data_IF_244500843443
#
_entry.id   IF_244500843443
#
_cell.length_a   1.000
_cell.length_b   1.000
_cell.length_c   1.000
_cell.angle_alpha   90.00
_cell.angle_beta   90.00
_cell.angle_gamma   90.00
#
_symmetry.space_group_name_H-M   'P 1'
#
loop_
_entity.id
_entity.type
_entity.pdbx_description
1 polymer ?
#
# COMPACT_ATOMS: atom_id res chain seq x y z
N UNK A 1 7.35 -2.60 32.35
CA UNK A 1 6.84 -2.41 31.08
C UNK A 1 7.59 -2.45 29.91
N UNK A 2 6.40 -2.60 28.77
CA UNK A 2 7.34 -3.39 27.33
C UNK A 2 7.39 -2.04 26.89
N UNK A 3 8.15 -2.06 25.65
CA UNK A 3 7.75 -0.66 24.59
C UNK A 3 6.34 -0.83 23.91
N UNK A 4 5.89 -1.85 23.99
CA UNK A 4 4.47 -2.02 22.91
C UNK A 4 3.31 -1.75 24.30
N UNK A 5 3.85 -1.51 25.52
CA UNK A 5 2.45 -1.28 26.73
C UNK A 5 2.63 0.22 26.65
N UNK A 6 3.86 1.18 26.40
CA UNK A 6 4.14 2.31 26.72
C UNK A 6 3.56 3.18 25.59
N UNK A 7 3.63 2.43 24.42
CA UNK A 7 3.20 3.24 23.05
C UNK A 7 1.42 2.67 23.38
N UNK A 8 1.05 1.92 23.63
CA UNK A 8 -0.69 1.94 23.61
C UNK A 8 -1.17 2.70 25.06
N UNK A 9 -0.53 2.92 26.54
CA UNK A 9 -0.49 4.05 26.86
C UNK A 9 -0.84 5.38 26.42
N UNK A 10 -0.21 5.60 25.88
CA UNK A 10 0.15 7.09 24.99
C UNK A 10 -0.96 7.30 24.03
N UNK A 11 -1.55 5.89 23.13
CA UNK A 11 -2.79 6.02 22.57
C UNK A 11 -3.90 6.06 22.91
N UNK A 12 -4.45 5.56 24.12
CA UNK A 12 -5.11 5.44 25.30
C UNK A 12 -5.24 6.89 26.18
N UNK A 13 -4.24 7.46 26.74
CA UNK A 13 -3.98 8.46 27.13
C UNK A 13 -4.28 9.86 26.22
N UNK A 14 -4.09 9.89 25.11
CA UNK A 14 -4.20 10.94 23.89
C UNK A 14 -5.94 10.64 23.21
N UNK A 15 -6.75 9.17 23.56
CA UNK A 15 -8.16 9.13 23.03
C UNK A 15 -7.80 8.86 21.62
N UNK A 16 -6.84 8.06 20.97
CA UNK A 16 -6.73 7.68 19.75
C UNK A 16 -6.93 6.50 19.89
N UNK A 17 -7.71 5.51 18.44
CA UNK A 17 -7.48 4.43 18.23
C UNK A 17 -7.23 3.90 17.29
N UNK A 18 -6.53 2.29 17.26
CA UNK A 18 -5.88 2.24 15.93
C UNK A 18 -7.14 1.90 14.80
N UNK A 19 -6.97 2.25 13.78
CA UNK A 19 -7.70 2.62 12.96
C UNK A 19 -7.98 0.78 12.00
N UNK A 20 -9.67 0.57 11.63
CA UNK A 20 -9.79 -0.50 11.16
C UNK A 20 -9.20 -0.34 9.64
N UNK A 21 -8.75 -1.95 8.99
CA UNK A 21 -7.59 -2.01 7.28
C UNK A 21 -8.05 -2.98 6.80
N UNK A 22 -8.62 -2.91 5.41
CA UNK A 22 -8.63 -4.04 4.45
C UNK A 22 -7.37 -4.23 3.87
N UNK A 23 -6.89 -5.44 3.68
CA UNK A 23 -6.04 -6.07 3.00
C UNK A 23 -5.38 -6.85 3.93
N UNK A 24 -3.95 -6.94 3.30
CA UNK A 24 -2.65 -7.82 3.77
C UNK A 24 -2.49 -7.43 5.52
N UNK A 25 -2.90 -8.14 6.74
CA UNK A 25 -2.46 -7.80 7.92
C UNK A 25 -1.21 -6.88 8.13
N UNK A 26 -0.01 -7.17 7.70
CA UNK A 26 1.57 -7.02 7.62
C UNK A 26 1.88 -5.86 6.58
N UNK A 27 2.50 -4.94 7.44
CA UNK A 27 2.90 -3.80 6.73
C UNK A 27 4.32 -3.81 6.24
N UNK A 28 5.32 -4.53 7.15
CA UNK A 28 6.85 -5.07 6.81
C UNK A 28 6.61 -6.25 6.90
N UNK A 29 8.27 -6.42 6.08
CA UNK A 29 8.87 -7.62 5.33
C UNK A 29 10.31 -7.71 5.98
N UNK A 30 11.22 -8.07 7.12
CA UNK A 30 12.41 -8.49 6.64
C UNK A 30 12.88 -9.96 6.44
N UNK A 31 13.99 -10.28 6.74
CA UNK A 31 14.72 -11.72 7.14
C UNK A 31 15.21 -11.62 8.07
N UNK A 32 15.43 -12.75 8.81
CA UNK A 32 15.83 -13.17 10.11
C UNK A 32 17.55 -13.60 9.96
N UNK A 33 18.29 -13.54 10.83
CA UNK A 33 19.44 -13.70 10.74
C UNK A 33 20.21 -14.95 10.15
N UNK A 34 19.14 -15.62 10.15
CA UNK A 34 19.02 -17.51 9.86
C UNK A 34 18.11 -17.65 8.44
N UNK A 35 17.72 -16.53 7.70
CA UNK A 35 16.91 -16.13 6.81
C UNK A 35 15.84 -16.50 6.43
N UNK A 36 15.45 -16.85 7.54
CA UNK A 36 13.35 -16.47 7.88
C UNK A 36 12.97 -15.59 7.41
N UNK A 37 11.92 -15.51 7.12
CA UNK A 37 11.03 -14.84 6.51
C UNK A 37 10.11 -14.22 7.80
N UNK A 38 10.57 -12.46 8.12
CA UNK A 38 9.65 -12.19 9.69
C UNK A 38 8.67 -11.20 9.01
N UNK A 39 7.77 -10.85 9.30
CA UNK A 39 6.59 -10.29 9.01
C UNK A 39 6.02 -9.39 9.97
N UNK A 40 5.46 -8.14 10.20
CA UNK A 40 5.21 -7.27 11.27
C UNK A 40 3.60 -6.38 10.64
N UNK A 41 3.13 -5.56 12.07
CA UNK A 41 2.65 -4.50 11.42
C UNK A 41 3.43 -3.64 12.24
N UNK A 42 4.34 -2.70 11.54
CA UNK A 42 4.98 -2.03 12.25
C UNK A 42 4.37 -0.06 12.00
N UNK A 43 3.67 -0.25 10.28
CA UNK A 43 2.92 1.09 10.61
C UNK A 43 1.27 1.12 10.78
N UNK A 44 0.89 2.29 11.06
CA UNK A 44 -0.64 2.18 11.50
C UNK A 44 -1.43 3.55 11.74
N UNK A 45 -2.24 3.71 10.73
CA UNK A 45 -3.00 4.84 10.97
C UNK A 45 -3.67 4.48 12.37
N UNK A 46 -3.87 6.04 13.45
CA UNK A 46 -4.30 6.05 14.44
C UNK A 46 -5.57 7.61 14.43
N UNK A 47 -6.97 7.53 14.88
CA UNK A 47 -7.71 8.14 14.57
C UNK A 47 -8.43 8.59 16.15
N UNK A 48 -8.65 9.89 16.14
CA UNK A 48 -9.87 10.08 17.47
C UNK A 48 -11.39 9.79 17.27
N UNK A 49 -12.19 9.74 18.31
CA UNK A 49 -13.53 9.34 17.74
C UNK A 49 -14.22 10.60 17.12
N UNK A 50 -13.63 11.91 17.23
CA UNK A 50 -13.96 12.89 16.09
C UNK A 50 -14.08 12.68 14.35
N UNK A 51 -12.61 11.87 14.25
CA UNK A 51 -12.17 11.47 13.11
C UNK A 51 -13.22 10.19 12.46
N UNK A 52 -13.07 9.53 13.52
CA UNK A 52 -14.38 7.85 12.88
C UNK A 52 -15.32 8.59 12.76
N UNK A 53 -16.22 9.47 13.38
CA UNK A 53 -17.61 10.07 12.96
C UNK A 53 -17.83 11.02 11.78
N UNK A 54 -16.61 11.85 12.02
CA UNK A 54 -16.63 12.37 10.01
C UNK A 54 -16.34 11.64 8.97
N UNK A 55 -15.57 10.65 9.27
CA UNK A 55 -15.35 9.14 8.11
C UNK A 55 -15.48 8.04 8.10
N UNK A 56 -16.59 7.63 8.67
CA UNK A 56 -16.99 6.42 8.77
C UNK A 56 -17.21 5.26 8.00
N UNK A 57 -17.22 5.84 6.84
CA UNK A 57 -16.63 4.24 5.83
C UNK A 57 -15.09 4.16 5.38
N UNK A 58 -14.30 5.02 6.30
CA UNK A 58 -12.59 4.85 6.06
C UNK A 58 -12.64 3.59 6.49
N UNK A 59 -11.47 2.85 5.35
CA UNK A 59 -10.90 1.88 5.77
C UNK A 59 -9.48 1.65 5.38
N UNK A 60 -8.49 1.84 5.89
CA UNK A 60 -6.75 1.83 5.56
C UNK A 60 -7.07 0.60 5.15
N UNK A 61 -6.22 1.33 3.35
CA UNK A 61 -6.31 -0.29 2.57
C UNK A 61 -4.67 0.23 2.33
N UNK A 62 -4.20 -1.22 2.93
CA UNK A 62 -2.62 -1.69 2.58
C UNK A 62 -2.35 -2.25 1.01
N UNK A 63 -1.30 -1.16 0.65
CA UNK A 63 -1.66 -1.59 -0.53
C UNK A 63 -0.36 -2.31 -0.98
N UNK A 64 -0.13 -2.43 -2.21
CA UNK A 64 0.77 -3.94 -2.90
C UNK A 64 2.43 -3.24 -3.02
N UNK A 65 3.14 -3.99 -2.49
CA UNK A 65 4.98 -4.08 -2.39
C UNK A 65 5.68 -3.76 -3.65
N UNK A 66 5.84 -2.56 -3.81
CA UNK A 66 6.57 -2.69 -5.14
C UNK A 66 7.93 -2.72 -4.72
N UNK A 67 8.51 -2.20 -3.70
CA UNK A 67 9.91 -1.72 -3.95
C UNK A 67 10.75 -1.73 -2.37
N UNK A 68 9.78 -1.60 -1.72
CA UNK A 68 9.89 -1.26 -0.12
C UNK A 68 10.22 -2.58 0.77
N UNK A 69 10.88 -2.89 1.48
CA UNK A 69 10.50 -3.82 2.68
C UNK A 69 9.19 -3.32 3.11
N UNK A 70 8.62 -2.39 3.55
CA UNK A 70 7.35 -1.86 3.76
C UNK A 70 6.04 -1.24 2.36
N UNK A 71 5.24 -1.72 3.24
CA UNK A 71 4.05 -1.28 2.19
C UNK A 71 3.41 -0.09 2.90
N UNK A 72 2.95 1.00 1.69
CA UNK A 72 2.33 2.06 2.40
C UNK A 72 0.86 1.84 2.67
N UNK A 73 0.50 3.02 3.93
CA UNK A 73 -0.82 3.20 4.41
C UNK A 73 -1.83 3.73 3.50
N UNK A 74 -2.83 3.69 2.91
CA UNK A 74 -3.22 4.39 2.24
C UNK A 74 -5.03 4.66 2.95
N UNK A 75 -5.09 5.87 3.13
CA UNK A 75 -6.40 6.50 3.98
C UNK A 75 -7.22 7.00 3.07
N UNK A 76 -8.51 6.99 3.34
CA UNK A 76 -9.38 7.55 2.74
C UNK A 76 -10.64 8.10 3.47
N UNK A 77 -10.41 9.91 3.06
CA UNK A 77 -11.32 10.69 3.63
C UNK A 77 -12.39 11.02 3.33
N UNK A 78 -13.04 10.17 2.09
CA UNK A 78 -13.62 10.36 1.63
C UNK A 78 -14.36 8.85 0.95
N UNK A 79 -15.71 7.96 0.86
CA UNK A 79 -15.85 6.98 -0.09
C UNK A 79 -14.85 7.27 -1.36
N UNK A 80 -13.53 5.88 -1.63
CA UNK A 80 -13.20 5.58 -2.80
C UNK A 80 -13.95 5.86 -3.72
N UNK A 81 -13.40 6.21 -4.98
CA UNK A 81 -14.62 6.53 -6.45
C UNK A 81 -15.14 5.95 -6.89
N UNK A 82 -16.18 5.31 -7.05
CA UNK A 82 -16.85 3.95 -7.74
C UNK A 82 -15.44 3.19 -8.66
N UNK A 83 -15.16 1.98 -8.62
CA UNK A 83 -14.08 1.63 -9.01
C UNK A 83 -13.89 2.17 -10.55
N UNK A 84 -13.10 2.90 -11.24
CA UNK A 84 -12.53 3.45 -12.08
C UNK A 84 -11.42 2.19 -12.76
N UNK A 85 -11.21 1.51 -13.70
CA UNK A 85 -10.46 0.82 -14.11
C UNK A 85 -8.85 1.54 -13.29
N UNK A 86 -8.07 0.40 -12.86
CA UNK A 86 -6.72 0.87 -12.09
C UNK A 86 -5.79 1.65 -13.56
N UNK A 87 -5.34 2.67 -13.69
CA UNK A 87 -4.51 3.11 -14.84
C UNK A 87 -3.34 2.47 -14.05
N UNK A 88 -2.83 1.59 -15.23
CA UNK A 88 -1.35 1.13 -15.14
C UNK A 88 -0.55 1.96 -14.68
N UNK A 89 0.21 1.88 -13.76
CA UNK A 89 1.38 2.39 -12.99
C UNK A 89 3.15 1.74 -13.23
N UNK A 90 3.72 2.65 -14.08
CA UNK A 90 4.82 2.17 -14.14
C UNK A 90 5.61 2.76 -13.16
N UNK A 91 6.24 2.08 -12.39
CA UNK A 91 7.70 1.99 -11.31
C UNK A 91 8.83 2.74 -11.82
N UNK A 92 8.96 4.03 -11.03
CA UNK A 92 10.68 4.04 -11.51
C UNK A 92 11.54 3.41 -11.33
N UNK A 93 12.21 2.36 -10.50
CA UNK A 93 12.70 0.87 -10.64
C UNK A 93 12.13 0.47 -11.92
N UNK A 94 11.34 0.20 -12.35
CA UNK A 94 11.04 -0.60 -13.90
C UNK A 94 12.00 0.12 -14.87
N UNK A 95 11.57 1.66 -15.00
CA UNK A 95 12.64 2.05 -16.19
C UNK A 95 13.93 2.10 -15.93
N UNK A 96 14.22 2.38 -14.40
CA UNK A 96 16.15 2.14 -14.13
C UNK A 96 16.75 0.43 -14.34
N UNK A 97 15.56 -0.47 -14.48
CA UNK A 97 16.09 -1.46 -15.17
C UNK A 97 16.95 -1.61 -16.31
N UNK A 98 18.13 -2.21 -16.21
CA UNK A 98 19.10 -2.25 -17.52
C UNK A 98 18.49 -2.88 -18.99
N UNK A 99 17.57 -4.22 -18.83
CA UNK A 99 16.67 -4.54 -19.58
C UNK A 99 16.01 -3.93 -19.82
N UNK A 100 15.11 -2.86 -19.21
CA UNK A 100 13.73 -1.65 -19.74
C UNK A 100 13.95 -0.94 -21.47
N UNK A 101 15.29 -1.03 -21.71
CA UNK A 101 14.82 -0.14 -22.88
C UNK A 101 14.61 -1.24 -23.91
N UNK A 102 14.71 -2.52 -23.81
CA UNK A 102 15.36 -3.59 -25.07
C UNK A 102 13.40 -4.33 -24.48
N UNK A 103 12.67 -4.30 -23.51
CA UNK A 103 11.87 -4.87 -23.24
C UNK A 103 10.91 -4.25 -23.77
N UNK A 104 10.54 -2.63 -23.31
CA UNK A 104 9.81 -1.35 -24.14
C UNK A 104 10.29 -1.45 -25.70
N UNK A 105 11.59 -1.01 -25.91
CA UNK A 105 11.46 -1.35 -27.77
C UNK A 105 10.84 -2.60 -28.24
N UNK A 106 11.31 -3.76 -28.00
CA UNK A 106 10.58 -4.95 -28.69
C UNK A 106 8.91 -5.08 -28.20
N UNK A 107 8.30 -4.35 -27.27
CA UNK A 107 6.82 -4.33 -26.93
C UNK A 107 6.08 -3.21 -28.13
N UNK A 108 6.94 -2.26 -28.08
CA UNK A 108 6.25 -1.72 -29.27
C UNK A 108 6.35 -1.69 -30.31
N UNK A 109 7.68 -2.43 -30.58
CA UNK A 109 8.08 -3.00 -32.45
C UNK A 109 6.93 -3.68 -32.42
N UNK A 110 6.70 -4.92 -32.11
CA UNK A 110 5.30 -5.51 -31.76
C UNK A 110 4.06 -5.74 -31.81
N UNK A 111 3.34 -4.36 -31.71
CA UNK A 111 2.37 -4.23 -31.65
C UNK A 111 1.79 -4.13 -33.47
N UNK A 112 1.78 -5.33 -34.30
CA UNK A 112 1.37 -5.69 -35.30
C UNK A 112 -0.70 -5.76 -34.92
N UNK A 113 -1.39 -4.84 -34.89
CA UNK A 113 -2.39 -4.54 -35.16
C UNK A 113 -3.16 -3.07 -34.75
N UNK A 114 -3.29 -2.56 -35.71
CA UNK A 114 -4.13 -1.63 -35.62
C UNK A 114 -5.40 -1.90 -34.67
N UNK A 115 -5.79 -0.68 -33.70
CA UNK A 115 -6.80 -0.83 -33.30
C UNK A 115 -8.82 -0.53 -33.76
N UNK A 116 -8.29 -0.35 -34.74
CA UNK A 116 -9.56 -0.04 -35.65
C UNK A 116 -10.41 -1.06 -36.68
N UNK A 117 -9.95 -1.91 -36.13
CA UNK A 117 -10.73 -3.46 -36.92
C UNK A 117 -11.90 -3.77 -35.34
N UNK A 118 -12.34 -3.07 -34.91
CA UNK A 118 -13.71 -3.66 -33.88
C UNK A 118 -14.99 -2.48 -34.26
N UNK A 119 -15.67 -2.10 -35.03
CA UNK A 119 -17.00 -1.47 -35.29
C UNK A 119 -17.87 -2.74 -35.81
#
# INVERSE_FOLDING_TARGET
MTRMSAFKQVLDDCGLLDSDFVGRRFTWWGKSRYGSLIHGRLDRAVCNAVWLDLFKEEADHHQIRTMSDHKPLLVYTQPPPPGGEKLFRLGKCQVDHADFPIINQSFWSNQAKPFSDCT
#
